data_IF_716495012301
#
_entry.id   IF_716495012301
#
_cell.length_a   1.000
_cell.length_b   1.000
_cell.length_c   1.000
_cell.angle_alpha   90.00
_cell.angle_beta   90.00
_cell.angle_gamma   90.00
#
_symmetry.space_group_name_H-M   'P 1'
#
loop_
_entity.id
_entity.type
_entity.pdbx_description
1 polymer ?
#
# COMPACT_ATOMS: atom_id res chain seq x y z
N UNK A 1 20.40 -8.56 -17.42
CA UNK A 1 19.43 -9.07 -16.45
C UNK A 1 17.67 -8.14 -16.65
N UNK A 2 16.84 -9.10 -16.56
CA UNK A 2 15.54 -8.28 -16.43
C UNK A 2 15.30 -7.06 -15.44
N UNK A 3 14.72 -6.32 -15.42
CA UNK A 3 14.30 -5.29 -14.27
C UNK A 3 12.99 -6.28 -13.51
N UNK A 4 13.64 -7.02 -12.19
CA UNK A 4 12.31 -7.36 -11.50
C UNK A 4 11.14 -6.55 -11.06
N UNK A 5 10.30 -7.03 -11.69
CA UNK A 5 9.00 -6.35 -11.25
C UNK A 5 8.71 -6.07 -10.32
N UNK A 6 9.15 -7.04 -9.06
CA UNK A 6 8.71 -7.35 -8.02
C UNK A 6 10.01 -6.29 -7.09
N UNK A 7 10.68 -5.35 -7.74
CA UNK A 7 11.66 -5.23 -7.00
C UNK A 7 11.25 -3.78 -6.58
N UNK A 8 11.15 -3.53 -5.13
CA UNK A 8 10.13 -2.56 -4.92
C UNK A 8 11.38 -1.33 -4.25
N UNK A 9 11.36 -0.62 -5.23
CA UNK A 9 13.02 0.47 -4.94
C UNK A 9 12.48 1.71 -4.29
N UNK A 10 11.19 1.74 -3.71
CA UNK A 10 10.99 3.19 -2.81
C UNK A 10 10.67 2.38 -1.44
N UNK A 11 10.47 0.95 -1.23
CA UNK A 11 10.32 0.55 -0.01
C UNK A 11 11.42 0.56 0.57
N UNK A 12 12.50 1.03 0.34
CA UNK A 12 14.06 1.04 1.03
C UNK A 12 14.30 2.21 1.31
N UNK A 13 13.46 3.31 1.84
CA UNK A 13 13.62 4.55 2.18
C UNK A 13 13.73 4.53 3.59
N UNK A 14 15.60 4.42 3.86
CA UNK A 14 15.71 4.36 5.33
C UNK A 14 15.62 6.07 5.78
N UNK A 15 14.92 5.92 6.51
CA UNK A 15 14.56 7.55 7.51
C UNK A 15 15.98 7.80 8.38
N UNK A 16 15.99 9.30 8.54
CA UNK A 16 17.41 9.36 9.43
C UNK A 16 16.94 9.36 10.71
N UNK A 17 17.85 9.52 11.68
CA UNK A 17 17.06 9.10 12.80
C UNK A 17 16.63 10.43 13.48
N UNK A 18 17.57 11.72 13.29
CA UNK A 18 16.90 13.12 14.05
C UNK A 18 15.70 13.48 13.47
N UNK A 19 15.28 13.88 15.01
CA UNK A 19 13.54 13.72 14.19
C UNK A 19 12.80 14.72 13.57
N UNK A 20 13.47 16.41 13.29
CA UNK A 20 12.92 16.95 12.69
C UNK A 20 13.08 16.97 11.08
N UNK A 21 14.11 15.72 10.94
CA UNK A 21 14.57 14.90 9.52
C UNK A 21 13.91 14.10 9.41
N UNK A 22 13.65 13.03 10.15
CA UNK A 22 12.26 11.71 10.13
C UNK A 22 11.03 12.76 9.49
N UNK A 23 10.88 13.66 10.36
CA UNK A 23 9.54 14.76 10.26
C UNK A 23 9.24 15.09 8.68
N UNK A 24 10.37 15.48 8.11
CA UNK A 24 10.44 16.03 6.73
C UNK A 24 10.46 14.80 5.93
N UNK A 25 11.11 14.12 5.89
CA UNK A 25 10.95 12.88 5.36
C UNK A 25 9.90 12.14 5.61
N UNK A 26 9.00 11.96 6.06
CA UNK A 26 7.68 11.52 6.40
C UNK A 26 6.74 12.00 5.19
N UNK A 27 7.09 13.69 5.82
CA UNK A 27 5.92 14.84 4.65
C UNK A 27 6.66 14.21 2.80
N UNK A 28 8.01 14.01 2.57
CA UNK A 28 8.35 13.65 1.38
C UNK A 28 7.73 12.53 0.64
N UNK A 29 7.43 11.40 1.21
CA UNK A 29 7.38 10.32 1.31
C UNK A 29 5.55 10.74 0.63
N UNK A 30 4.99 11.03 2.18
CA UNK A 30 3.84 11.17 1.55
C UNK A 30 2.85 11.71 0.26
N UNK A 31 3.48 12.91 0.45
CA UNK A 31 3.50 14.21 -0.72
C UNK A 31 4.07 12.64 -1.99
N UNK A 32 5.21 12.20 -2.22
CA UNK A 32 5.47 11.30 -3.33
C UNK A 32 4.19 10.14 -3.36
N UNK A 33 3.62 9.37 -2.49
CA UNK A 33 2.83 8.76 -2.47
C UNK A 33 1.27 9.34 -2.67
N UNK A 34 1.28 10.51 -2.84
CA UNK A 34 -0.34 10.92 -3.16
C UNK A 34 -0.07 11.51 -4.64
N UNK A 35 0.53 11.86 -5.11
CA UNK A 35 0.92 12.78 -6.59
C UNK A 35 1.23 11.52 -7.10
N UNK A 36 1.58 10.48 -7.10
CA UNK A 36 1.88 9.19 -7.54
C UNK A 36 1.04 7.90 -7.75
N UNK A 37 -0.27 8.37 -6.75
CA UNK A 37 -0.76 7.17 -6.45
C UNK A 37 -1.27 6.24 -7.14
N UNK A 38 -1.42 6.20 -8.93
CA UNK A 38 -1.66 5.40 -9.60
C UNK A 38 -0.91 4.60 -10.21
N UNK A 39 0.41 4.93 -10.20
CA UNK A 39 1.10 3.85 -10.51
C UNK A 39 1.54 3.04 -9.30
N UNK A 40 1.47 3.89 -7.51
CA UNK A 40 1.12 2.90 -6.56
C UNK A 40 0.31 1.90 -6.34
N UNK A 41 -0.79 2.03 -7.45
CA UNK A 41 -2.21 1.44 -7.06
C UNK A 41 -1.90 -0.30 -8.05
N UNK A 42 -1.23 0.82 -9.23
CA UNK A 42 -1.02 -0.62 -10.30
C UNK A 42 -0.06 -1.44 -9.68
N UNK A 43 0.80 -0.99 -8.99
CA UNK A 43 1.95 -2.07 -8.43
C UNK A 43 1.61 -2.87 -7.18
N UNK A 44 0.59 -2.21 -7.16
CA UNK A 44 -0.08 -3.35 -6.21
C UNK A 44 -1.10 -4.52 -6.49
N UNK A 45 -1.29 -4.31 -7.73
CA UNK A 45 -2.11 -5.52 -8.71
C UNK A 45 -3.47 -4.89 -8.99
N UNK A 46 -3.68 -3.77 -8.25
CA UNK A 46 -4.76 -3.02 -8.86
C UNK A 46 -4.74 -2.04 -9.97
N UNK A 47 -6.07 -1.57 -10.20
CA UNK A 47 -6.29 -0.85 -11.90
C UNK A 47 -5.89 0.30 -10.88
N UNK A 48 -4.94 1.19 -11.66
CA UNK A 48 -4.98 2.96 -11.33
C UNK A 48 -6.41 3.59 -11.51
N UNK A 49 -7.49 3.33 -10.86
CA UNK A 49 -8.63 4.06 -10.90
C UNK A 49 -8.99 4.37 -9.44
N UNK A 50 -9.78 5.14 -9.51
CA UNK A 50 -10.53 5.72 -8.42
C UNK A 50 -12.27 4.78 -8.15
N UNK A 51 -12.48 3.82 -9.26
CA UNK A 51 -12.93 3.26 -8.81
C UNK A 51 -12.90 2.25 -7.54
N UNK A 52 -14.44 1.26 -7.10
CA UNK A 52 -14.29 0.14 -6.05
C UNK A 52 -13.99 -1.19 -7.06
N UNK A 53 -12.69 -1.62 -6.27
CA UNK A 53 -12.53 -3.19 -6.88
C UNK A 53 -12.26 -4.32 -5.88
N UNK A 54 -12.99 -5.14 -6.28
CA UNK A 54 -12.32 -6.37 -5.96
C UNK A 54 -12.36 -7.46 -6.73
N UNK A 55 -11.32 -7.88 -7.02
CA UNK A 55 -10.28 -9.16 -7.68
C UNK A 55 -10.20 -9.85 -7.03
N UNK A 56 -10.31 -11.15 -7.22
CA UNK A 56 -9.35 -12.66 -7.16
C UNK A 56 -8.83 -13.47 -8.12
N UNK A 57 -7.76 -13.75 -8.32
CA UNK A 57 -7.01 -14.44 -9.25
C UNK A 57 -6.33 -15.48 -8.78
N UNK A 58 -6.37 -16.64 -9.19
CA UNK A 58 -5.90 -18.04 -8.66
C UNK A 58 -5.19 -18.52 -9.98
N UNK A 59 -3.98 -18.91 -9.89
CA UNK A 59 -2.96 -19.31 -10.53
C UNK A 59 -2.66 -20.76 -10.27
N UNK A 60 -3.28 -21.88 -11.23
CA UNK A 60 -2.61 -23.16 -10.49
C UNK A 60 -1.16 -23.23 -10.60
N UNK A 61 -0.50 -23.98 -9.69
CA UNK A 61 0.55 -24.32 -9.92
C UNK A 61 1.42 -25.84 -10.63
N UNK A 62 1.84 -25.76 -11.34
CA UNK A 62 2.10 -26.99 -12.54
C UNK A 62 2.73 -27.99 -11.39
N UNK A 63 1.92 -28.99 -11.91
CA UNK A 63 2.81 -30.73 -11.17
C UNK A 63 2.42 -30.53 -9.77
N UNK A 64 1.57 -29.31 -9.29
CA UNK A 64 1.33 -29.78 -7.51
C UNK A 64 0.01 -29.47 -7.32
N UNK A 65 -0.96 -30.17 -6.63
CA UNK A 65 -2.09 -29.83 -6.64
C UNK A 65 -2.66 -28.25 -5.09
N UNK A 66 -2.20 -27.29 -5.99
CA UNK A 66 -1.76 -26.38 -5.16
C UNK A 66 -1.96 -25.14 -6.24
N UNK A 67 -1.95 -24.37 -5.45
CA UNK A 67 -2.32 -22.53 -6.16
C UNK A 67 -1.52 -21.39 -5.52
N UNK A 68 -1.10 -20.75 -6.33
CA UNK A 68 -1.12 -19.02 -6.16
C UNK A 68 -2.36 -18.58 -6.22
N UNK A 69 -2.92 -18.01 -4.88
CA UNK A 69 -4.04 -17.05 -5.09
C UNK A 69 -3.24 -14.94 -4.43
N UNK A 70 -3.71 -14.36 -5.74
CA UNK A 70 -4.28 -12.65 -5.51
C UNK A 70 -5.02 -12.47 -5.16
N UNK A 71 -5.25 -11.78 -3.71
CA UNK A 71 -6.71 -10.64 -3.96
C UNK A 71 -6.53 -9.30 -3.95
N UNK A 72 -7.31 -8.50 -4.88
CA UNK A 72 -6.68 -7.38 -4.55
C UNK A 72 -8.11 -6.56 -4.35
N UNK A 73 -8.15 -5.45 -3.22
CA UNK A 73 -9.71 -4.64 -2.99
C UNK A 73 -9.25 -3.26 -3.00
N UNK A 74 -10.05 -2.68 -3.61
CA UNK A 74 -10.41 -0.99 -3.06
C UNK A 74 -11.62 -0.44 -2.62
N UNK A 75 -11.74 0.25 -1.93
CA UNK A 75 -12.80 1.06 -1.12
C UNK A 75 -12.75 2.35 -1.63
N UNK A 76 -13.95 3.24 -1.80
CA UNK A 76 -13.98 4.18 -2.01
C UNK A 76 -14.68 4.85 -0.25
N UNK A 77 -14.34 5.71 0.28
CA UNK A 77 -14.74 6.20 1.83
C UNK A 77 -14.78 7.30 1.60
N UNK A 78 -15.83 8.33 1.56
CA UNK A 78 -16.18 9.74 1.75
C UNK A 78 -16.48 9.91 3.28
N UNK A 79 -15.19 10.23 3.44
CA UNK A 79 -14.22 10.98 4.97
C UNK A 79 -13.87 11.72 4.89
N UNK A 80 -13.52 12.75 5.83
CA UNK A 80 -12.34 13.91 6.40
C UNK A 80 -11.06 13.03 6.37
N UNK A 81 -10.20 13.84 6.24
CA UNK A 81 -8.58 13.68 6.80
C UNK A 81 -8.65 13.37 8.00
N UNK A 82 -9.35 14.39 8.99
CA UNK A 82 -9.63 13.92 10.43
C UNK A 82 -10.30 12.85 10.90
N UNK A 83 -11.19 12.18 10.24
CA UNK A 83 -12.13 11.12 10.81
C UNK A 83 -10.85 9.60 10.38
N UNK A 84 -10.40 9.80 8.90
CA UNK A 84 -9.32 8.89 8.15
C UNK A 84 -8.38 8.66 9.64
N UNK A 85 -7.85 9.62 9.94
CA UNK A 85 -6.51 9.75 10.69
C UNK A 85 -7.07 8.96 12.31
N UNK A 86 -8.00 9.37 12.74
CA UNK A 86 -8.48 8.89 14.08
C UNK A 86 -9.16 7.18 13.79
N UNK A 87 -9.38 7.17 12.64
CA UNK A 87 -9.68 5.59 12.27
C UNK A 87 -8.64 4.79 12.64
N UNK A 88 -7.65 5.11 11.17
CA UNK A 88 -6.39 5.05 11.39
C UNK A 88 -5.57 4.35 12.52
N UNK A 89 -5.67 5.55 13.42
CA UNK A 89 -4.92 5.49 14.65
C UNK A 89 -5.81 4.65 15.68
N UNK A 90 -6.93 4.32 15.69
CA UNK A 90 -7.49 3.09 16.58
C UNK A 90 -7.17 1.96 16.74
N UNK A 91 -7.12 1.98 15.16
CA UNK A 91 -7.12 0.83 14.32
C UNK A 91 -5.73 -0.14 14.79
N UNK A 92 -4.42 0.81 14.54
CA UNK A 92 -3.57 0.38 13.96
C UNK A 92 -2.07 0.65 15.46
N UNK A 93 -2.86 1.31 16.17
CA UNK A 93 -1.80 1.80 16.98
C UNK A 93 -2.63 1.50 18.73
N UNK A 94 -4.09 1.62 18.56
CA UNK A 94 -4.70 1.39 20.06
C UNK A 94 -5.58 0.04 20.58
N UNK A 95 -5.67 -0.30 19.07
CA UNK A 95 -6.65 -2.12 18.68
C UNK A 95 -5.69 -3.27 18.78
N UNK A 96 -4.36 -3.02 19.18
CA UNK A 96 -3.82 -4.25 19.86
C UNK A 96 -3.33 -4.19 21.59
N UNK A 97 -4.30 -4.06 22.36
CA UNK A 97 -3.77 -4.79 23.64
C UNK A 97 -5.10 -5.91 24.04
N UNK A 98 -4.15 -7.26 24.02
CA UNK A 98 -4.35 -8.40 24.28
C UNK A 98 -5.42 -9.41 23.06
#
# INVERSE_FOLDING_TARGET
>A
VMPDTFKQTWRNSTLVAHESSRLLGFDWIAKQLYHNIDMMIQHCGLPASLAECSDVRIYPLENQNSYHMSKARQRIEDATLEEVVQVLRRQYFEGKAD
#
